data_IF_436152776247
#
_entry.id   IF_436152776247
#
_cell.length_a   1.000
_cell.length_b   1.000
_cell.length_c   1.000
_cell.angle_alpha   90.00
_cell.angle_beta   90.00
_cell.angle_gamma   90.00
#
_symmetry.space_group_name_H-M   'P 1'
#
loop_
_entity.id
_entity.type
_entity.pdbx_description
1 polymer ?
#
# COMPACT_ATOMS: atom_id res chain seq x y z
N UNK A 1 3.40 -10.75 -20.03
CA UNK A 1 3.71 -10.21 -18.87
C UNK A 1 2.94 -9.68 -17.51
N UNK A 2 2.40 -10.55 -16.78
CA UNK A 2 1.66 -10.27 -15.86
C UNK A 2 2.28 -9.95 -14.22
N UNK A 3 2.22 -9.20 -13.52
CA UNK A 3 2.75 -8.96 -11.96
C UNK A 3 1.95 -10.34 -11.87
N UNK A 4 3.05 -11.01 -10.71
CA UNK A 4 1.77 -12.24 -10.00
C UNK A 4 0.51 -11.65 -8.86
N UNK A 5 -0.32 -12.11 -8.95
CA UNK A 5 -1.77 -11.97 -8.12
C UNK A 5 -1.09 -12.55 -6.86
N UNK A 6 -0.53 -11.56 -5.91
CA UNK A 6 -0.81 -12.06 -4.52
C UNK A 6 -2.02 -11.80 -3.85
N UNK A 7 -3.02 -13.24 -3.12
CA UNK A 7 -3.74 -13.09 -2.43
C UNK A 7 -3.84 -13.14 -1.22
N UNK A 8 -4.21 -11.89 -0.56
CA UNK A 8 -3.94 -12.39 1.41
C UNK A 8 -4.80 -12.86 1.78
N UNK A 9 -4.43 -14.21 1.56
CA UNK A 9 -5.47 -14.91 2.43
C UNK A 9 -5.11 -14.70 4.24
N UNK A 10 -6.57 -13.92 4.52
CA UNK A 10 -6.88 -13.55 5.58
C UNK A 10 -7.24 -15.16 6.37
N UNK A 11 -5.80 -15.57 7.13
CA UNK A 11 -6.08 -16.66 7.79
C UNK A 11 -7.45 -16.76 8.55
N UNK A 12 -8.06 -17.63 8.06
CA UNK A 12 -9.36 -17.96 8.30
C UNK A 12 -9.27 -18.76 9.33
N UNK A 13 -9.85 -17.85 10.69
CA UNK A 13 -10.02 -18.49 11.73
C UNK A 13 -11.45 -18.01 12.26
N UNK A 14 -12.38 -18.47 11.76
CA UNK A 14 -13.89 -18.02 12.30
C UNK A 14 -14.00 -18.68 13.57
N UNK A 15 -14.02 -17.35 14.40
CA UNK A 15 -15.11 -17.14 15.91
C UNK A 15 -15.83 -16.19 15.60
N UNK A 16 -17.33 -16.17 16.00
CA UNK A 16 -18.20 -14.79 15.88
C UNK A 16 -17.90 -14.16 17.23
N UNK A 17 -17.32 -12.78 17.07
CA UNK A 17 -17.87 -11.53 17.58
C UNK A 17 -17.06 -10.56 17.02
N UNK A 18 -17.83 -10.05 16.05
CA UNK A 18 -18.26 -8.09 15.85
C UNK A 18 -16.86 -7.04 16.19
N UNK A 19 -15.64 -7.87 15.74
CA UNK A 19 -14.97 -6.24 15.31
C UNK A 19 -13.61 -7.25 14.87
N UNK A 20 -13.40 -7.29 13.55
CA UNK A 20 -12.48 -7.34 12.84
C UNK A 20 -11.45 -6.51 12.84
N UNK A 21 -11.21 -5.82 13.42
CA UNK A 21 -10.04 -4.73 13.34
C UNK A 21 -8.71 -5.38 12.37
N UNK A 22 -9.20 -5.14 11.01
CA UNK A 22 -8.33 -5.32 9.93
C UNK A 22 -7.11 -4.61 10.03
N UNK A 23 -6.69 -4.49 11.12
CA UNK A 23 -5.26 -3.51 11.83
C UNK A 23 -4.24 -3.59 10.41
N UNK A 24 -3.86 -1.99 9.59
CA UNK A 24 -3.27 -2.21 8.28
C UNK A 24 -1.67 -3.27 9.15
N UNK A 25 -1.08 -3.90 7.75
CA UNK A 25 -0.15 -4.77 8.52
C UNK A 25 0.65 -4.78 6.99
N UNK A 26 1.90 -4.82 7.46
CA UNK A 26 2.85 -4.86 6.12
C UNK A 26 3.83 -6.18 6.55
N UNK A 27 4.11 -7.09 5.21
CA UNK A 27 4.53 -8.44 5.29
C UNK A 27 5.30 -8.41 4.13
N UNK A 28 6.53 -9.21 4.24
CA UNK A 28 7.37 -9.89 3.55
C UNK A 28 6.94 -11.21 2.51
N UNK A 29 6.45 -10.80 1.85
CA UNK A 29 6.32 -12.07 0.87
C UNK A 29 7.08 -12.83 0.49
N UNK A 30 8.37 -12.68 0.34
CA UNK A 30 9.44 -13.49 -0.09
C UNK A 30 10.98 -12.34 -0.79
N UNK A 31 11.89 -12.99 -0.80
CA UNK A 31 13.46 -12.82 -1.12
C UNK A 31 14.05 -13.09 -0.40
N UNK A 32 15.64 -12.75 -0.20
CA UNK A 32 16.74 -12.86 1.09
C UNK A 32 16.50 -12.14 2.04
N UNK A 33 16.89 -12.89 2.98
CA UNK A 33 16.87 -12.08 4.11
C UNK A 33 17.98 -10.75 4.10
N UNK A 34 16.84 -9.67 4.14
CA UNK A 34 18.19 -8.65 4.06
C UNK A 34 17.68 -7.82 5.62
N UNK A 35 18.62 -7.45 6.70
CA UNK A 35 17.96 -6.77 7.68
C UNK A 35 17.79 -5.56 7.82
N UNK A 36 18.02 -5.14 7.07
CA UNK A 36 17.66 -3.28 6.72
C UNK A 36 16.63 -3.20 6.09
N UNK A 37 16.03 -4.09 5.41
CA UNK A 37 14.56 -4.38 4.60
C UNK A 37 13.68 -4.59 5.98
N UNK A 38 14.04 -5.64 6.66
CA UNK A 38 12.93 -5.69 7.84
C UNK A 38 13.13 -4.92 8.69
N UNK A 39 14.19 -4.09 9.20
CA UNK A 39 13.99 -2.84 10.07
C UNK A 39 13.24 -1.86 9.38
N UNK A 40 13.12 -1.67 8.13
CA UNK A 40 12.07 -0.66 7.32
C UNK A 40 10.99 -1.31 7.41
N UNK A 41 10.73 -2.11 7.23
CA UNK A 41 9.18 -2.50 6.90
C UNK A 41 8.70 -2.21 8.81
N UNK A 42 9.53 -2.86 9.89
CA UNK A 42 9.19 -2.46 11.37
C UNK A 42 8.95 -0.91 11.66
N UNK A 43 9.69 -0.34 11.46
CA UNK A 43 9.58 0.91 11.50
C UNK A 43 8.27 1.68 10.74
N UNK A 44 7.90 1.11 9.73
CA UNK A 44 6.77 1.64 8.77
C UNK A 44 5.55 1.09 10.04
N UNK A 45 5.48 -0.33 10.29
CA UNK A 45 4.51 -0.64 10.91
C UNK A 45 4.17 -0.55 12.24
N UNK A 46 5.20 -0.09 12.38
CA UNK A 46 5.17 0.91 14.35
C UNK A 46 4.62 2.19 13.90
N UNK A 47 5.07 2.89 13.00
CA UNK A 47 4.43 3.99 12.45
C UNK A 47 2.72 4.25 12.49
N UNK A 48 2.55 3.50 11.43
CA UNK A 48 0.99 2.78 11.05
C UNK A 48 0.56 2.52 12.51
N UNK A 49 1.01 1.65 13.59
CA UNK A 49 0.18 1.58 14.32
C UNK A 49 0.21 2.55 15.40
N UNK A 50 0.98 3.10 15.72
CA UNK A 50 0.81 4.35 16.60
C UNK A 50 -0.03 5.52 15.57
N UNK A 51 -0.43 5.13 14.80
CA UNK A 51 -1.62 6.23 13.72
C UNK A 51 -1.38 6.93 12.77
N UNK A 52 -0.34 7.08 12.62
CA UNK A 52 0.48 7.68 11.27
C UNK A 52 -0.20 7.06 9.77
N UNK A 53 -0.50 8.11 8.94
CA UNK A 53 -1.94 7.62 8.07
C UNK A 53 -0.70 7.79 6.79
N UNK A 54 -0.60 6.56 5.21
CA UNK A 54 0.24 7.02 4.30
C UNK A 54 -0.81 8.25 3.71
N UNK A 55 0.61 9.05 3.43
CA UNK A 55 0.44 10.63 2.76
C UNK A 55 -0.04 10.58 0.83
N UNK A 56 -1.36 10.39 0.51
CA UNK A 56 -0.89 10.49 -1.27
C UNK A 56 -0.10 11.44 -2.23
N UNK A 57 0.76 10.89 -2.33
CA UNK A 57 1.64 11.83 -3.41
C UNK A 57 1.11 12.57 -4.18
N UNK A 58 1.10 13.85 -4.47
CA UNK A 58 -0.03 14.90 -5.61
C UNK A 58 0.66 14.62 -7.13
N UNK A 59 1.90 14.42 -7.04
CA UNK A 59 2.81 14.04 -8.15
C UNK A 59 2.49 12.23 -8.95
N UNK A 60 2.60 12.24 -10.41
CA UNK A 60 2.15 11.01 -10.78
C UNK A 60 1.05 10.39 -11.53
N UNK A 61 0.61 9.57 -11.67
CA UNK A 61 -0.59 9.27 -12.55
C UNK A 61 -1.15 8.14 -11.62
N UNK A 62 -0.76 7.45 -10.76
CA UNK A 62 -1.15 6.55 -9.90
C UNK A 62 -1.49 6.75 -8.31
N UNK A 63 -1.44 5.63 -7.56
CA UNK A 63 -1.73 5.69 -6.11
C UNK A 63 0.51 5.82 -5.95
N UNK A 64 0.53 6.80 -5.23
CA UNK A 64 1.76 6.53 -4.67
C UNK A 64 1.90 7.64 -3.29
N UNK A 65 2.54 6.62 -2.17
CA UNK A 65 2.08 7.10 -0.83
C UNK A 65 3.43 7.09 -0.43
N UNK A 66 3.46 8.49 0.34
CA UNK A 66 4.53 8.52 1.87
C UNK A 66 4.41 8.10 2.60
N UNK A 67 5.01 7.33 3.68
CA UNK A 67 5.37 6.68 4.84
C UNK A 67 5.84 7.18 5.55
N UNK A 68 5.30 7.97 6.75
CA UNK A 68 6.26 8.56 7.74
C UNK A 68 6.01 8.08 9.44
N UNK A 69 6.89 9.02 9.86
CA UNK A 69 7.20 8.40 11.47
C UNK A 69 5.75 9.32 11.80
N UNK A 70 5.30 9.36 13.16
CA UNK A 70 4.14 10.50 13.50
C UNK A 70 4.51 11.37 14.36
N UNK A 71 5.89 11.72 13.53
CA UNK A 71 6.49 12.94 13.76
C UNK A 71 6.95 14.17 12.14
N UNK A 72 6.45 13.42 11.43
CA UNK A 72 6.28 13.59 10.11
C UNK A 72 7.54 13.11 9.33
N UNK A 73 8.92 12.35 9.58
CA UNK A 73 9.47 12.04 8.81
C UNK A 73 9.83 10.60 8.09
N UNK A 74 9.84 11.26 6.50
CA UNK A 74 9.47 10.03 5.66
C UNK A 74 10.73 9.11 6.21
N UNK A 75 9.92 7.85 5.82
CA UNK A 75 10.24 6.54 6.20
C UNK A 75 10.86 5.45 4.40
N UNK A 76 9.45 5.83 4.08
CA UNK A 76 9.23 5.09 2.42
C UNK A 76 8.21 5.22 2.20
N UNK A 77 8.36 5.11 0.67
CA UNK A 77 6.98 5.20 -0.33
C UNK A 77 6.19 3.62 -0.68
N UNK A 78 5.42 3.87 -0.88
CA UNK A 78 4.26 2.64 -1.28
C UNK A 78 3.73 3.17 -2.52
N UNK A 79 3.46 2.40 -3.47
CA UNK A 79 3.01 2.33 -4.67
C UNK A 79 1.70 0.87 -4.74
N UNK A 80 0.77 1.01 -4.30
CA UNK A 80 -0.41 -0.52 -4.71
C UNK A 80 -0.38 -0.27 -5.68
N UNK A 81 -0.52 -1.92 -6.08
CA UNK A 81 -0.71 -2.43 -7.73
C UNK A 81 -2.00 -2.34 -8.30
N UNK A 82 -3.13 -2.27 -7.33
CA UNK A 82 -4.17 -1.66 -7.66
C UNK A 82 -4.69 -0.18 -7.50
N UNK A 83 -3.89 0.45 -7.62
CA UNK A 83 -3.89 1.88 -7.76
C UNK A 83 -2.82 2.73 -9.12
N UNK A 84 -2.40 1.39 -10.10
CA UNK A 84 -1.43 1.91 -10.72
C UNK A 84 -2.46 3.06 -11.80
N UNK A 85 -2.44 3.70 -13.15
CA UNK A 85 -2.55 4.47 -13.57
C UNK A 85 -3.64 4.35 -14.52
N UNK A 86 -3.69 3.19 -14.78
CA UNK A 86 -5.28 2.11 -16.00
C UNK A 86 -5.90 1.45 -14.04
N UNK A 87 -6.09 1.33 -13.35
CA UNK A 87 -6.19 0.78 -12.08
C UNK A 87 -7.75 0.90 -11.98
N UNK A 88 -8.70 0.31 -11.40
CA UNK A 88 -9.82 0.90 -10.99
C UNK A 88 -10.00 1.98 -10.10
N UNK A 89 -9.18 1.23 -9.25
CA UNK A 89 -8.80 1.89 -7.55
C UNK A 89 -7.96 3.16 -7.50
N UNK A 90 -7.31 3.34 -8.59
CA UNK A 90 -6.56 4.58 -8.65
C UNK A 90 -6.84 5.94 -8.19
N UNK A 91 -6.77 6.42 -6.98
CA UNK A 91 -7.37 7.64 -6.41
C UNK A 91 -7.31 8.91 -7.11
N UNK A 92 -6.16 9.09 -8.34
CA UNK A 92 -6.45 10.11 -9.00
C UNK A 92 -7.14 9.97 -10.20
N UNK A 93 -7.92 9.47 -10.64
CA UNK A 93 -8.55 9.02 -11.43
C UNK A 93 -8.76 10.25 -12.91
N UNK A 94 -8.12 10.30 -13.40
CA UNK A 94 -8.06 11.36 -14.20
C UNK A 94 -8.70 11.08 -15.49
N UNK A 95 -10.36 11.69 -14.73
CA UNK A 95 -11.69 11.59 -15.72
C UNK A 95 -11.66 11.74 -17.00
N UNK A 96 -10.35 11.76 -18.00
CA UNK A 96 -10.93 11.93 -19.42
C UNK A 96 -10.10 10.83 -20.11
N UNK A 97 -9.50 9.91 -19.35
CA UNK A 97 -8.75 9.09 -20.42
C UNK A 97 -9.67 7.74 -20.76
N UNK A 98 -10.29 8.23 -21.83
CA UNK A 98 -11.21 6.77 -22.43
C UNK A 98 -10.61 6.60 -23.84
N UNK A 99 -10.66 4.99 -23.70
CA UNK A 99 -9.74 4.49 -24.36
C UNK A 99 -9.88 4.86 -25.99
N UNK A 100 -9.19 5.67 -26.64
CA UNK A 100 -9.00 5.80 -28.04
C UNK A 100 -9.34 7.35 -28.77
N UNK A 101 -8.46 8.24 -27.86
CA UNK A 101 -8.61 10.20 -28.20
C UNK A 101 -7.63 10.01 -28.85
N UNK A 102 -7.12 10.22 -30.90
CA UNK A 102 -6.30 10.70 -30.70
C UNK A 102 -5.46 12.51 -30.22
N UNK A 103 -4.65 12.65 -30.15
CA UNK A 103 -4.22 14.10 -29.93
C UNK A 103 -4.64 15.23 -30.78
#
# INVERSE_FOLDING_TARGET
FSSPCFSIASSANMDEDSKATTAPRIEILGGQRVPTVRALVAEVTMAIFSGAQPLLLPSGLGGAYLLQTGKGHNIAVAKPVDEEPLALNNPKKSGNLMLGQPG
#
